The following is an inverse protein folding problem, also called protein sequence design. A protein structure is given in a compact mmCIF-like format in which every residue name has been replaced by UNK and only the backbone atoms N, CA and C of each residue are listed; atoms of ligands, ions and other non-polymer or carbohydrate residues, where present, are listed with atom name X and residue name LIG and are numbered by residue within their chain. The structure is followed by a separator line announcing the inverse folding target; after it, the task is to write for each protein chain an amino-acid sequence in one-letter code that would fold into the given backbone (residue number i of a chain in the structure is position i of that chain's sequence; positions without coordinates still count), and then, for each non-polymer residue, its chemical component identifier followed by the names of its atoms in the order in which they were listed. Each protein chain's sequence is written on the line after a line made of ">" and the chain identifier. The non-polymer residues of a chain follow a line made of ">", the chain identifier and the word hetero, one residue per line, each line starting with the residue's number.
data_IF_935346546716
#
_entry.id   IF_935346546716
#
_cell.length_a   1.000
_cell.length_b   1.000
_cell.length_c   1.000
_cell.angle_alpha   90.00
_cell.angle_beta   90.00
_cell.angle_gamma   90.00
#
_symmetry.space_group_name_H-M   'P 1'
#
loop_
_entity.id
_entity.type
_entity.pdbx_description
1 polymer ?
#
# COMPACT_ATOMS: atom_id res chain seq x y z
N UNK A 1 12.70 -4.67 22.28
CA UNK A 1 11.80 -4.87 20.89
C UNK A 1 12.76 -4.87 19.59
N UNK A 2 13.84 -3.77 19.39
CA UNK A 2 14.40 -3.80 18.11
C UNK A 2 14.91 -4.96 17.55
N UNK A 3 16.08 -5.55 18.53
CA UNK A 3 15.90 -6.92 17.85
C UNK A 3 15.30 -8.14 17.59
N UNK A 4 14.42 -8.04 18.13
CA UNK A 4 13.44 -9.37 17.96
C UNK A 4 12.67 -9.26 16.90
N UNK A 5 12.17 -7.60 16.21
CA UNK A 5 11.64 -7.40 15.26
C UNK A 5 12.65 -7.17 14.29
N UNK A 6 13.71 -7.11 14.05
CA UNK A 6 14.65 -7.42 13.09
C UNK A 6 14.62 -9.11 13.15
N UNK A 7 14.81 -9.76 13.69
CA UNK A 7 14.31 -10.87 14.30
C UNK A 7 13.64 -11.62 12.74
N UNK A 8 12.39 -10.93 13.45
CA UNK A 8 11.11 -11.04 12.27
C UNK A 8 11.63 -10.74 10.67
N UNK A 9 11.20 -9.80 10.10
CA UNK A 9 12.29 -9.46 9.38
C UNK A 9 13.34 -10.29 8.23
N UNK A 10 14.17 -10.37 9.26
CA UNK A 10 15.32 -12.01 8.69
C UNK A 10 15.09 -12.78 8.01
N UNK A 11 13.55 -13.65 9.00
CA UNK A 11 13.25 -14.71 8.68
C UNK A 11 12.59 -14.58 7.94
N UNK A 12 11.37 -13.59 7.70
CA UNK A 12 10.68 -13.19 6.36
C UNK A 12 11.88 -13.31 5.03
N UNK A 13 12.31 -12.65 5.28
CA UNK A 13 13.54 -12.33 3.67
C UNK A 13 14.09 -14.09 3.64
N UNK A 14 14.19 -14.68 4.56
CA UNK A 14 14.80 -16.28 4.29
C UNK A 14 13.61 -17.33 4.16
N UNK A 15 12.52 -16.81 3.90
CA UNK A 15 11.12 -17.44 3.61
C UNK A 15 11.15 -18.78 4.27
N UNK A 16 11.51 -18.33 5.59
CA UNK A 16 11.42 -19.58 6.68
C UNK A 16 10.10 -19.29 7.52
N UNK A 17 9.03 -18.97 6.87
CA UNK A 17 7.65 -18.86 7.48
C UNK A 17 7.63 -19.74 8.65
N UNK A 18 8.10 -20.67 8.98
CA UNK A 18 7.63 -21.99 10.48
C UNK A 18 8.32 -20.93 11.47
N UNK A 19 9.84 -20.80 11.30
CA UNK A 19 10.30 -19.79 11.85
C UNK A 19 9.94 -17.94 12.40
N UNK A 20 9.28 -17.85 11.21
CA UNK A 20 8.72 -16.20 11.10
C UNK A 20 7.74 -15.85 11.96
N UNK A 21 6.89 -17.22 11.53
CA UNK A 21 5.78 -17.20 12.38
C UNK A 21 6.00 -17.51 13.90
N UNK A 22 6.49 -18.20 14.45
CA UNK A 22 6.98 -18.12 15.53
C UNK A 22 7.64 -17.19 16.66
N UNK A 23 8.28 -16.50 15.62
CA UNK A 23 9.29 -14.89 15.95
C UNK A 23 7.94 -13.79 16.55
N UNK A 24 7.19 -13.91 15.50
CA UNK A 24 6.57 -12.95 15.60
C UNK A 24 5.79 -12.93 16.23
N UNK A 25 4.96 -14.30 16.36
CA UNK A 25 3.72 -14.28 17.80
C UNK A 25 4.33 -14.17 19.26
N UNK A 26 5.69 -14.27 19.06
CA UNK A 26 6.70 -14.15 20.32
C UNK A 26 6.88 -12.74 20.35
N UNK A 27 6.81 -12.16 19.63
CA UNK A 27 7.34 -10.45 19.33
C UNK A 27 5.71 -9.79 20.12
N UNK A 28 4.70 -10.16 19.50
CA UNK A 28 3.45 -9.87 20.14
C UNK A 28 3.01 -10.16 21.14
N UNK A 29 3.59 -11.24 21.93
CA UNK A 29 3.19 -11.83 23.00
C UNK A 29 3.98 -10.28 24.36
N UNK A 30 5.50 -10.83 24.06
CA UNK A 30 6.24 -9.54 24.69
C UNK A 30 5.98 -8.11 24.18
N UNK A 31 5.14 -7.95 23.69
CA UNK A 31 4.98 -6.29 23.18
C UNK A 31 3.96 -6.04 22.80
N UNK A 32 2.41 -6.33 23.45
CA UNK A 32 1.34 -6.52 22.39
C UNK A 32 0.54 -5.05 22.62
N UNK A 33 1.13 -3.97 23.07
CA UNK A 33 0.93 -2.78 22.80
C UNK A 33 1.95 -1.59 22.12
N UNK A 34 3.05 -2.59 21.89
CA UNK A 34 3.97 -1.59 21.28
C UNK A 34 3.73 -1.20 19.93
N UNK A 35 3.75 -0.07 19.00
CA UNK A 35 3.54 1.06 17.70
C UNK A 35 4.64 0.16 16.98
N UNK A 36 3.94 -0.66 15.84
CA UNK A 36 4.32 -1.17 14.63
C UNK A 36 4.70 -3.11 15.02
N UNK A 37 4.32 -3.57 15.91
CA UNK A 37 4.29 -4.60 16.44
C UNK A 37 3.31 -5.64 15.43
N UNK A 38 1.89 -4.84 15.81
CA UNK A 38 0.97 -5.37 15.40
C UNK A 38 0.89 -5.55 13.36
N UNK A 39 1.52 -4.47 12.94
CA UNK A 39 1.91 -4.03 11.45
C UNK A 39 2.67 -5.27 11.13
N UNK A 40 3.66 -5.23 11.76
CA UNK A 40 4.92 -6.50 11.05
C UNK A 40 3.98 -7.80 11.23
N UNK A 41 3.06 -7.98 12.18
CA UNK A 41 2.25 -9.28 12.22
C UNK A 41 1.35 -9.56 10.98
N UNK A 42 0.96 -8.40 10.65
CA UNK A 42 -0.10 -8.50 9.93
C UNK A 42 0.26 -8.49 8.34
N UNK A 43 1.80 -7.73 8.31
CA UNK A 43 2.54 -7.79 7.35
C UNK A 43 3.21 -9.41 7.05
N UNK A 44 3.36 -9.77 7.60
CA UNK A 44 3.76 -11.64 8.02
C UNK A 44 2.42 -12.49 7.24
N UNK A 45 1.46 -12.08 7.36
CA UNK A 45 0.55 -12.49 7.77
C UNK A 45 -0.17 -12.15 6.16
N UNK A 46 0.07 -11.25 5.29
CA UNK A 46 -0.64 -10.81 4.24
C UNK A 46 -0.91 -11.78 3.12
N UNK A 47 0.31 -12.81 2.79
CA UNK A 47 0.53 -13.50 1.60
C UNK A 47 -0.67 -14.87 1.87
N UNK A 48 -0.88 -15.10 2.94
CA UNK A 48 -1.49 -16.57 3.49
C UNK A 48 -3.09 -16.38 4.42
N UNK A 49 -2.67 -15.12 4.88
CA UNK A 49 -3.65 -15.51 5.69
C UNK A 49 -4.78 -13.46 5.73
N UNK A 50 -4.57 -13.12 4.49
CA UNK A 50 -5.34 -12.24 4.86
C UNK A 50 -6.25 -11.56 5.09
N UNK A 51 -7.49 -12.01 5.52
CA UNK A 51 -8.51 -11.86 6.90
C UNK A 51 -7.75 -11.69 8.12
N UNK A 52 -6.78 -12.57 8.56
CA UNK A 52 -6.04 -11.98 9.76
C UNK A 52 -5.52 -11.04 10.39
N UNK A 53 -4.62 -10.79 8.27
CA UNK A 53 -3.36 -9.70 8.04
C UNK A 53 -4.33 -8.35 8.76
N UNK A 54 -5.69 -8.24 8.21
CA UNK A 54 -6.23 -6.93 8.38
C UNK A 54 -6.98 -6.79 9.80
N UNK A 55 -7.02 -7.86 10.70
CA UNK A 55 -7.75 -7.98 11.77
C UNK A 55 -5.84 -7.40 12.98
N UNK A 56 -4.96 -7.73 12.57
CA UNK A 56 -3.93 -7.27 13.21
C UNK A 56 -3.54 -6.12 12.41
N UNK A 57 -4.16 -5.33 11.29
CA UNK A 57 -4.00 -4.05 11.14
C UNK A 57 -4.68 -2.66 11.66
N UNK A 58 -5.59 -3.65 11.91
CA UNK A 58 -7.10 -2.71 12.84
C UNK A 58 -6.41 -2.79 14.66
N UNK A 59 -5.87 -3.55 14.65
CA UNK A 59 -5.33 -3.62 16.19
C UNK A 59 -3.93 -2.25 16.12
N UNK A 60 -3.31 -2.47 15.00
CA UNK A 60 -2.23 -1.65 15.00
C UNK A 60 -3.04 -0.17 14.73
N UNK A 61 -4.05 0.44 14.53
CA UNK A 61 -4.61 1.57 14.02
C UNK A 61 -5.25 1.93 15.43
N UNK A 62 -5.76 0.74 16.31
CA UNK A 62 -6.31 0.89 17.83
C UNK A 62 -5.39 1.28 18.49
N UNK A 63 -3.85 1.10 18.44
CA UNK A 63 -2.91 1.57 19.64
C UNK A 63 -2.14 2.97 18.80
N UNK A 64 -1.89 2.62 17.47
CA UNK A 64 -1.33 4.33 16.43
C UNK A 64 -2.65 4.74 15.71
N UNK A 65 -3.17 5.69 16.10
CA UNK A 65 -4.42 5.89 15.11
C UNK A 65 -3.56 6.86 14.00
N UNK A 66 -2.50 7.30 14.14
CA UNK A 66 -1.62 7.71 13.29
C UNK A 66 -0.93 6.85 12.07
N UNK A 67 -1.14 5.54 12.19
CA UNK A 67 -0.10 4.64 11.31
C UNK A 67 -0.70 3.88 9.96
N UNK A 68 -0.43 5.02 9.15
CA UNK A 68 -0.61 5.58 7.41
C UNK A 68 -0.28 4.21 6.86
N UNK A 69 0.81 3.58 7.24
CA UNK A 69 0.67 2.12 6.33
C UNK A 69 -0.26 1.26 6.75
N UNK A 70 -0.49 0.87 7.81
CA UNK A 70 -1.41 -0.28 7.92
C UNK A 70 -3.04 0.27 7.61
N UNK A 71 -2.58 1.29 7.60
CA UNK A 71 -4.50 2.21 6.88
C UNK A 71 -4.59 1.49 5.14
N UNK A 72 -3.38 1.71 4.86
CA UNK A 72 -2.98 1.41 3.00
C UNK A 72 -3.24 0.07 2.72
N UNK A 73 -2.66 -0.72 4.06
CA UNK A 73 -2.87 -2.10 3.69
C UNK A 73 -4.31 -2.67 3.60
N UNK A 74 -4.76 -2.19 4.95
CA UNK A 74 -6.28 -2.42 5.01
C UNK A 74 -7.02 -1.87 3.43
N UNK A 75 -6.66 -0.98 3.33
CA UNK A 75 -7.63 -0.39 2.09
C UNK A 75 -7.59 -1.38 0.66
N UNK A 76 -6.41 -2.00 0.85
CA UNK A 76 -5.90 -2.68 -0.26
C UNK A 76 -6.39 -4.25 -0.07
N UNK A 77 -6.19 -4.34 0.73
CA UNK A 77 -7.02 -5.89 1.18
C UNK A 77 -8.93 -5.88 1.02
N UNK A 78 -9.07 -4.46 1.14
CA UNK A 78 -10.56 -4.84 1.25
C UNK A 78 -11.07 -4.29 0.13
N UNK A 79 -10.09 -4.40 -0.69
CA UNK A 79 -10.25 -3.53 -2.83
C UNK A 79 -10.23 -4.85 -3.33
N UNK A 80 -9.12 -5.91 -2.62
CA UNK A 80 -9.30 -7.35 -2.86
C UNK A 80 -10.48 -8.65 -3.07
N UNK A 81 -11.16 -7.92 -1.42
CA UNK A 81 -12.37 -8.79 -1.07
C UNK A 81 -13.96 -7.85 -1.83
N UNK A 82 -13.24 -6.83 -2.41
CA UNK A 82 -14.82 -5.98 -2.90
C UNK A 82 -15.71 -5.84 -2.24
N UNK A 83 -14.91 -4.84 -0.56
CA UNK A 83 -15.20 -4.49 0.27
C UNK A 83 -15.15 -2.75 -0.45
N UNK A 84 -15.92 -2.21 -1.32
CA UNK A 84 -15.16 -0.97 -2.22
C UNK A 84 -15.52 0.42 -1.11
N UNK A 85 -16.62 0.23 -0.34
CA UNK A 85 -17.12 1.74 0.64
C UNK A 85 -15.97 1.89 2.00
N UNK A 86 -16.17 0.42 2.65
CA UNK A 86 -15.09 0.12 3.56
C UNK A 86 -13.64 0.55 3.53
N UNK A 87 -13.38 -0.25 2.09
CA UNK A 87 -11.63 0.25 1.88
C UNK A 87 -11.51 1.42 1.53
N UNK A 88 -12.41 2.19 0.68
CA UNK A 88 -12.04 3.60 0.51
C UNK A 88 -12.39 4.83 2.12
N UNK A 89 -12.80 3.96 2.92
CA UNK A 89 -12.80 5.13 4.15
C UNK A 89 -11.13 4.98 4.92
N UNK A 90 -10.51 3.79 4.90
CA UNK A 90 -9.53 3.27 4.97
C UNK A 90 -8.27 4.53 4.17
N UNK A 91 -8.55 4.08 2.66
CA UNK A 91 -7.91 4.82 2.01
C UNK A 91 -7.64 6.52 2.30
N UNK A 92 -8.70 7.05 2.19
CA UNK A 92 -9.33 8.49 2.49
C UNK A 92 -8.82 8.86 4.00
N UNK A 93 -8.87 8.14 4.74
CA UNK A 93 -8.31 8.42 6.22
C UNK A 93 -6.81 8.38 6.23
N UNK A 94 -5.93 7.37 5.40
CA UNK A 94 -4.86 7.12 4.97
C UNK A 94 -4.31 8.80 4.03
N UNK A 95 -5.31 9.02 3.45
CA UNK A 95 -4.72 10.46 2.12
C UNK A 95 -4.69 11.60 3.52
N UNK A 96 -5.96 11.79 4.38
CA UNK A 96 -5.55 12.69 5.24
C UNK A 96 -4.71 12.96 6.52
N UNK A 97 -4.33 11.69 6.89
CA UNK A 97 -3.07 11.36 7.75
C UNK A 97 -1.50 11.91 6.70
N UNK A 98 -1.44 11.71 6.06
CA UNK A 98 -0.59 11.98 4.38
C UNK A 98 -0.45 12.48 3.74
N UNK A 99 -0.69 14.00 3.56
CA UNK A 99 -1.16 13.98 2.39
C UNK A 99 -0.10 14.09 0.82
N UNK A 100 1.34 13.77 1.78
CA UNK A 100 2.59 13.74 0.74
C UNK A 100 2.48 12.55 0.77
N UNK A 101 1.73 11.48 0.82
CA UNK A 101 2.35 10.17 0.84
C UNK A 101 1.55 9.26 -0.83
N UNK A 102 2.15 9.74 -1.63
CA UNK A 102 1.90 8.93 -3.23
C UNK A 102 1.21 7.40 -3.11
N UNK A 103 1.43 6.15 -2.15
CA UNK A 103 1.07 4.99 -1.97
C UNK A 103 -0.28 5.49 -1.41
N UNK A 104 -0.81 6.19 -0.42
CA UNK A 104 -1.85 6.73 0.16
C UNK A 104 -2.86 6.73 -0.79
N UNK A 105 -2.36 7.94 -2.18
CA UNK A 105 -3.36 8.04 -3.18
C UNK A 105 -3.76 7.17 -4.23
N UNK A 106 -2.45 6.35 -4.42
CA UNK A 106 -2.93 5.15 -5.11
C UNK A 106 -3.76 4.37 -4.83
N UNK A 107 -3.75 4.02 -3.28
CA UNK A 107 -4.90 3.11 -3.25
C UNK A 107 -5.81 3.74 -3.11
N UNK A 108 -6.22 5.32 -3.14
CA UNK A 108 -7.28 5.52 -3.03
C UNK A 108 -7.81 5.65 -4.28
N UNK A 109 -7.70 6.05 -5.28
CA UNK A 109 -7.33 5.73 -6.37
C UNK A 109 -7.99 4.71 -7.01
N UNK A 110 -7.28 3.63 -6.66
CA UNK A 110 -7.81 1.95 -7.37
C UNK A 110 -9.01 1.29 -6.74
N UNK A 111 -9.57 2.00 -5.81
CA UNK A 111 -10.73 2.21 -5.09
C UNK A 111 -12.06 2.71 -5.40
N UNK A 112 -11.87 4.12 -5.62
CA UNK A 112 -12.10 5.12 -6.40
C UNK A 112 -12.46 4.65 -8.48
N UNK A 113 -11.65 3.76 -8.88
CA UNK A 113 -11.73 3.44 -9.96
C UNK A 113 -13.03 2.39 -9.85
N UNK A 114 -12.79 1.40 -8.96
CA UNK A 114 -13.75 -0.03 -8.10
C UNK A 114 -14.68 0.31 -8.27
N UNK A 115 -15.27 1.90 -7.67
CA UNK A 115 -16.66 2.37 -7.53
C UNK A 115 -17.02 3.36 -8.44
N UNK A 116 -16.13 3.32 -9.79
CA UNK A 116 -17.06 3.97 -11.19
C UNK A 116 -16.76 5.61 -10.34
N UNK A 117 -15.85 6.10 -9.36
CA UNK A 117 -16.11 7.52 -9.28
C UNK A 117 -14.21 8.11 -9.81
N UNK A 118 -14.11 7.92 -11.04
CA UNK A 118 -13.11 8.18 -12.13
C UNK A 118 -12.75 9.34 -12.12
N UNK A 119 -13.51 10.44 -12.20
CA UNK A 119 -12.93 11.90 -12.00
C UNK A 119 -12.36 12.09 -10.93
N UNK A 120 -12.11 11.48 -9.75
CA UNK A 120 -12.41 11.79 -8.13
C UNK A 120 -10.43 10.82 -8.56
N UNK A 121 -11.03 9.72 -8.91
CA UNK A 121 -9.48 8.81 -8.98
C UNK A 121 -8.31 8.99 -9.92
N UNK A 122 -8.93 10.06 -11.16
CA UNK A 122 -7.90 10.71 -12.14
C UNK A 122 -7.20 12.05 -10.86
N UNK A 123 -7.45 12.55 -9.81
CA UNK A 123 -7.32 13.51 -9.60
C UNK A 123 -6.26 13.14 -8.34
N UNK A 124 -6.73 12.28 -7.83
CA UNK A 124 -5.72 11.12 -6.24
C UNK A 124 -4.15 10.87 -7.40
N UNK A 125 -4.08 10.32 -8.72
CA UNK A 125 -3.55 9.80 -9.47
C UNK A 125 -2.30 10.78 -10.22
N UNK A 126 -3.25 11.99 -10.45
CA UNK A 126 -2.37 13.19 -10.31
C UNK A 126 -1.34 14.07 -9.50
N UNK A 127 -2.35 13.73 -8.15
CA UNK A 127 -1.46 14.26 -7.14
C UNK A 127 -0.17 13.15 -6.33
N UNK A 128 -0.59 11.46 -7.12
CA UNK A 128 0.93 11.01 -7.20
C UNK A 128 1.47 11.29 -7.78
N UNK A 129 1.50 11.42 -8.98
CA UNK A 129 2.76 11.39 -10.20
C UNK A 129 3.17 12.90 -9.37
N UNK A 130 2.71 13.87 -9.03
CA UNK A 130 3.36 15.19 -8.61
C UNK A 130 4.03 14.89 -7.12
N UNK A 131 3.63 14.14 -6.43
CA UNK A 131 4.33 13.69 -5.44
C UNK A 131 5.79 12.38 -5.54
N UNK A 132 5.45 11.95 -6.84
CA UNK A 132 6.79 10.74 -6.84
C UNK A 132 6.67 10.68 -8.55
N UNK A 133 7.12 12.00 -9.42
CA UNK A 133 7.17 12.20 -10.81
C UNK A 133 8.75 11.00 -11.44
N UNK A 134 9.00 10.71 -10.61
CA UNK A 134 10.31 9.94 -11.03
C UNK A 134 9.96 8.20 -10.84
N UNK A 135 8.36 7.73 -10.52
CA UNK A 135 8.60 6.88 -10.14
C UNK A 135 7.61 6.31 -11.30
N UNK A 136 8.26 4.99 -11.75
CA UNK A 136 7.56 4.45 -13.00
C UNK A 136 5.93 4.09 -12.99
N UNK A 137 5.94 3.30 -11.69
CA UNK A 137 4.73 3.19 -11.14
C UNK A 137 3.09 3.65 -11.29
N UNK A 138 3.60 4.90 -10.89
CA UNK A 138 2.49 6.02 -10.53
C UNK A 138 2.06 6.58 -12.49
N UNK A 139 3.22 6.98 -12.98
CA UNK A 139 2.92 7.09 -14.72
C UNK A 139 2.17 5.62 -15.20
N UNK A 140 2.61 4.47 -14.74
CA UNK A 140 1.75 3.60 -15.14
C UNK A 140 0.22 3.49 -14.84
N UNK A 141 0.32 3.45 -13.67
CA UNK A 141 -1.06 3.64 -13.35
C UNK A 141 -2.31 5.15 -13.87
N UNK A 142 -1.59 5.93 -13.45
CA UNK A 142 -1.96 7.38 -14.08
C UNK A 142 -3.19 6.88 -15.63
N UNK A 143 -1.73 6.50 -16.99
CA UNK A 143 -1.81 6.27 -18.21
C UNK A 143 -2.95 4.94 -18.33
N UNK A 144 -3.09 4.40 -17.21
CA UNK A 144 -4.31 3.34 -17.25
C UNK A 144 -5.24 3.41 -16.78
N UNK A 145 -5.45 4.63 -15.52
CA UNK A 145 -6.76 4.99 -15.23
C UNK A 145 -7.44 6.03 -16.51
N UNK A 146 -6.27 6.93 -17.13
CA UNK A 146 -6.70 7.81 -18.08
C UNK A 146 -7.30 7.34 -19.16
N UNK A 147 -6.84 6.17 -19.54
CA UNK A 147 -7.19 5.27 -20.69
C UNK A 147 -8.31 4.30 -20.58
N UNK A 148 -8.60 3.69 -19.23
CA UNK A 148 -10.25 3.37 -18.91
C UNK A 148 -11.14 4.36 -19.01
N UNK A 149 -10.75 5.60 -19.01
CA UNK A 149 -11.90 6.89 -18.72
C UNK A 149 -12.15 7.36 -20.05
N UNK A 150 -11.28 7.14 -21.09
CA UNK A 150 -10.93 7.49 -22.22
C UNK A 150 -10.54 9.18 -22.27
N UNK A 151 -9.23 9.01 -21.86
CA UNK A 151 -8.19 10.15 -22.04
C UNK A 151 -7.12 9.68 -22.88
N UNK A 152 -7.56 9.56 -23.95
CA UNK A 152 -6.61 8.46 -24.67
C UNK A 152 -5.23 9.43 -25.11
N UNK A 153 -5.07 10.78 -25.40
CA UNK A 153 -3.81 12.17 -25.44
C UNK A 153 -3.25 11.95 -24.02
N UNK A 154 -3.65 12.09 -22.94
CA UNK A 154 -3.18 12.08 -21.71
C UNK A 154 -2.41 10.81 -20.89
N UNK A 155 -3.27 9.70 -21.84
CA UNK A 155 -2.39 8.49 -21.32
C UNK A 155 -1.59 7.69 -22.34
N UNK A 156 -1.42 8.27 -23.15
CA UNK A 156 -0.46 8.44 -24.03
C UNK A 156 0.84 9.24 -24.32
N UNK A 157 0.83 9.96 -22.96
CA UNK A 157 1.78 10.82 -22.42
C UNK A 157 2.46 10.11 -21.37
N UNK A 158 1.53 9.86 -20.26
CA UNK A 158 2.18 9.11 -18.94
C UNK A 158 2.76 7.74 -19.51
N UNK A 159 2.19 7.16 -20.27
CA UNK A 159 2.55 6.02 -21.12
C UNK A 159 4.09 6.52 -21.43
N UNK A 160 4.52 7.12 -22.26
CA UNK A 160 5.73 7.96 -22.71
C UNK A 160 6.70 7.86 -21.78
N UNK A 161 5.92 8.45 -20.45
CA UNK A 161 6.67 9.13 -19.41
C UNK A 161 6.98 7.72 -18.65
N UNK A 162 6.56 6.84 -18.40
CA UNK A 162 6.47 5.33 -17.73
C UNK A 162 7.71 4.37 -18.17
N UNK A 163 7.72 4.56 -19.52
CA UNK A 163 8.43 3.67 -20.61
C UNK A 163 9.62 4.45 -20.30
N UNK A 164 10.13 5.54 -20.42
CA UNK A 164 11.49 6.48 -20.40
C UNK A 164 11.72 5.97 -19.13
N UNK A 165 11.20 6.60 -17.83
CA UNK A 165 11.57 6.01 -16.65
C UNK A 165 12.27 4.52 -16.24
N UNK A 166 11.61 3.93 -16.29
CA UNK A 166 12.00 2.11 -16.55
C UNK A 166 13.02 1.60 -17.07
N UNK A 167 13.13 2.42 -18.44
CA UNK A 167 14.63 2.22 -19.09
C UNK A 167 15.41 3.04 -19.04
N UNK A 168 15.46 4.14 -17.76
CA UNK A 168 16.06 4.63 -17.12
C UNK A 168 16.89 4.05 -15.60
N UNK A 169 16.31 3.11 -15.24
CA UNK A 169 16.03 2.55 -14.19
C UNK A 169 16.84 1.22 -14.24
N UNK A 170 16.46 0.81 -15.56
CA UNK A 170 17.20 -0.71 -15.55
C UNK A 170 18.52 -0.34 -16.41
N UNK A 171 18.70 0.80 -16.56
CA UNK A 171 20.55 1.04 -17.05
C UNK A 171 21.29 1.95 -15.63
N UNK A 172 20.53 2.12 -14.76
CA UNK A 172 21.48 2.24 -13.10
C UNK A 172 21.82 0.86 -12.58
N UNK A 173 21.07 0.02 -13.07
CA UNK A 173 21.12 -1.69 -12.09
C UNK A 173 21.95 -2.09 -12.78
N UNK A 174 23.00 -1.84 -13.95
CA UNK A 174 23.76 -2.49 -14.35
C UNK A 174 25.10 -1.57 -14.23
#
# INVERSE_FOLDING_TARGET
>A
MVRQAGRVQALVALQDNVAAEGAVKQLVALYPSEPGVHYLYGVFLLKEKPALAIDEFRHEIEISPAHVAARIQIALELLRTAELEPGLKYADEAVALAPNNFVAHVACCRLLLALGKTDRALDELRTAVELAPTSPDVHFALSRALSEAGHDDEAARERTEFERLQALAQKVDR
#
